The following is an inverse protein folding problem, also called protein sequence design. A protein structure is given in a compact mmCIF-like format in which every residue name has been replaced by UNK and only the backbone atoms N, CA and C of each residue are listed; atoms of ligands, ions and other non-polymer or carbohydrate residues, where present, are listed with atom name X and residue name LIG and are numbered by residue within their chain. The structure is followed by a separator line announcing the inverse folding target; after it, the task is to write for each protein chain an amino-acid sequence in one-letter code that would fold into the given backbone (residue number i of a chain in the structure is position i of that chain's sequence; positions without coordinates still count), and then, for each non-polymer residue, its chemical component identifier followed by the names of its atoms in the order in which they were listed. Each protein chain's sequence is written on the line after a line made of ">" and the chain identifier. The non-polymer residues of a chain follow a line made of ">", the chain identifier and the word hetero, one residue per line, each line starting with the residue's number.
data_IF_338631367740
#
_entry.id   IF_338631367740
#
_cell.length_a   1.000
_cell.length_b   1.000
_cell.length_c   1.000
_cell.angle_alpha   90.00
_cell.angle_beta   90.00
_cell.angle_gamma   90.00
#
_symmetry.space_group_name_H-M   'P 1'
#
loop_
_entity.id
_entity.type
_entity.pdbx_description
1 polymer ?
#
# COMPACT_ATOMS: atom_id res chain seq x y z
N UNK A 1 -17.62 -4.92 -7.33
CA UNK A 1 -18.14 -4.62 -5.86
C UNK A 1 -16.56 -4.22 -5.20
N UNK A 2 -16.05 -2.42 -6.28
CA UNK A 2 -15.21 -2.12 -5.99
C UNK A 2 -15.55 -0.48 -5.06
N UNK A 3 -16.46 -0.50 -4.16
CA UNK A 3 -17.01 0.85 -4.66
C UNK A 3 -16.46 1.52 -2.80
N UNK A 4 -15.36 1.78 -2.71
CA UNK A 4 -14.77 2.96 -2.10
C UNK A 4 -15.25 4.35 -2.37
N UNK A 5 -16.40 4.47 -1.43
CA UNK A 5 -17.39 5.58 -1.86
C UNK A 5 -16.74 6.76 -2.04
N UNK A 6 -16.59 7.10 -3.19
CA UNK A 6 -15.62 8.50 -3.45
C UNK A 6 -16.88 9.63 -3.58
N UNK A 7 -18.28 9.26 -3.82
CA UNK A 7 -19.15 10.51 -3.28
C UNK A 7 -18.91 10.96 -1.75
N UNK A 8 -18.41 10.68 -0.97
CA UNK A 8 -17.86 11.81 -0.09
C UNK A 8 -16.65 12.12 -0.24
N UNK A 9 -16.26 12.72 -1.38
CA UNK A 9 -14.88 13.15 -1.10
C UNK A 9 -15.57 14.86 -1.59
N UNK A 10 -15.23 15.84 -0.51
CA UNK A 10 -15.46 17.10 -0.53
C UNK A 10 -15.47 17.62 -2.07
N UNK A 11 -14.24 17.22 -2.59
CA UNK A 11 -14.23 17.96 -4.14
C UNK A 11 -14.63 17.12 -5.26
N UNK A 12 -16.24 17.70 -5.28
CA UNK A 12 -16.56 16.94 -6.50
C UNK A 12 -16.42 17.05 -7.78
N UNK A 13 -14.93 17.44 -7.96
CA UNK A 13 -14.62 17.30 -9.62
C UNK A 13 -13.38 15.54 -9.59
N UNK A 14 -12.97 15.70 -8.43
CA UNK A 14 -11.91 14.81 -8.33
C UNK A 14 -12.91 13.23 -7.88
N UNK A 15 -14.20 13.37 -7.15
CA UNK A 15 -14.95 12.16 -7.25
C UNK A 15 -15.35 12.25 -8.45
N UNK A 16 -16.16 13.30 -9.27
CA UNK A 16 -16.59 12.50 -10.63
C UNK A 16 -15.59 12.12 -11.70
N UNK A 17 -13.96 12.27 -11.46
CA UNK A 17 -13.29 11.51 -12.33
C UNK A 17 -12.84 10.26 -11.39
N UNK A 18 -13.02 10.06 -10.80
CA UNK A 18 -12.63 8.88 -9.86
C UNK A 18 -13.69 7.60 -10.34
N UNK A 19 -14.81 8.39 -10.36
CA UNK A 19 -16.35 7.82 -10.81
C UNK A 19 -16.04 6.95 -12.15
N UNK A 20 -14.97 8.01 -12.64
CA UNK A 20 -15.17 7.91 -14.92
C UNK A 20 -14.41 6.56 -14.73
N UNK A 21 -13.33 6.62 -13.73
CA UNK A 21 -11.86 5.90 -13.82
C UNK A 21 -12.44 4.15 -13.41
N UNK A 22 -13.87 4.66 -12.16
CA UNK A 22 -13.97 3.14 -12.05
C UNK A 22 -15.08 2.04 -13.15
N UNK A 23 -15.53 3.88 -14.00
CA UNK A 23 -16.54 3.04 -15.03
C UNK A 23 -15.60 2.53 -16.36
N UNK A 24 -14.24 2.93 -16.41
CA UNK A 24 -13.27 2.75 -17.56
C UNK A 24 -12.77 1.01 -16.87
N UNK A 25 -12.44 1.11 -15.58
CA UNK A 25 -11.39 -0.30 -15.69
C UNK A 25 -12.77 -1.26 -15.76
N UNK A 26 -14.18 -1.28 -15.63
CA UNK A 26 -15.39 -2.26 -15.61
C UNK A 26 -15.40 -2.18 -16.98
N UNK A 27 -15.04 -1.31 -18.00
CA UNK A 27 -15.43 -1.59 -19.29
C UNK A 27 -14.79 -2.05 -20.27
N UNK A 28 -13.94 -1.72 -19.85
CA UNK A 28 -12.15 -2.40 -20.99
C UNK A 28 -11.63 -3.47 -20.51
N UNK A 29 -10.95 -4.38 -21.49
CA UNK A 29 -10.23 -5.50 -21.40
C UNK A 29 -8.85 -4.62 -21.36
N UNK A 30 -8.57 -5.11 -20.01
CA UNK A 30 -6.90 -4.78 -19.70
C UNK A 30 -5.75 -5.52 -20.16
N UNK A 31 -5.01 -5.16 -20.71
CA UNK A 31 -4.18 -6.20 -21.19
C UNK A 31 -2.49 -5.54 -20.84
N UNK A 32 -2.53 -4.75 -20.17
CA UNK A 32 -1.03 -4.56 -19.65
C UNK A 32 -0.36 -5.66 -18.62
N UNK A 33 0.27 -5.75 -19.10
CA UNK A 33 1.18 -7.37 -18.72
C UNK A 33 1.34 -7.08 -16.92
N UNK A 34 1.97 -6.18 -16.42
CA UNK A 34 1.82 -5.38 -15.50
C UNK A 34 0.65 -5.14 -14.13
N UNK A 35 -0.19 -4.23 -14.87
CA UNK A 35 -1.30 -3.80 -14.18
C UNK A 35 -2.17 -5.47 -13.75
N UNK A 36 -2.75 -4.67 -12.30
CA UNK A 36 -3.78 -6.05 -11.82
C UNK A 36 -5.16 -5.10 -11.00
N UNK A 37 -6.26 -5.62 -10.84
CA UNK A 37 -7.37 -4.98 -10.16
C UNK A 37 -6.96 -5.71 -8.87
N UNK A 38 -6.88 -4.67 -7.98
CA UNK A 38 -7.00 -4.92 -6.07
C UNK A 38 -8.12 -5.26 -5.68
N UNK A 39 -8.17 -6.18 -4.51
CA UNK A 39 -9.11 -6.01 -4.07
C UNK A 39 -9.44 -4.93 -2.79
N UNK A 40 -11.20 -5.25 -2.59
CA UNK A 40 -11.89 -4.52 -1.82
C UNK A 40 -10.87 -3.51 -0.39
N UNK A 41 -10.65 -4.79 0.15
CA UNK A 41 -9.63 -5.06 1.35
C UNK A 41 -8.55 -4.44 1.39
N UNK A 42 -7.55 -4.36 -0.22
CA UNK A 42 -6.31 -3.82 -0.19
C UNK A 42 -6.58 -2.09 -0.53
N UNK A 43 -7.73 -1.62 -1.00
CA UNK A 43 -8.25 0.08 -1.06
C UNK A 43 -8.53 0.13 0.21
N UNK A 44 -9.25 -0.28 1.38
CA UNK A 44 -9.78 0.02 2.73
C UNK A 44 -8.60 0.19 3.27
N UNK A 45 -7.55 -0.44 3.44
CA UNK A 45 -6.02 -0.52 4.12
C UNK A 45 -5.61 0.79 3.24
N UNK A 46 -4.97 0.65 2.48
CA UNK A 46 -4.33 2.11 1.71
C UNK A 46 -4.68 3.37 1.91
N UNK A 47 -6.38 3.61 2.10
CA UNK A 47 -7.11 4.15 2.65
C UNK A 47 -7.26 4.41 4.16
N UNK A 48 -6.58 3.91 5.13
CA UNK A 48 -6.70 3.99 6.52
C UNK A 48 -5.98 5.00 7.11
N UNK A 49 -6.55 5.21 8.18
CA UNK A 49 -5.61 5.78 9.54
C UNK A 49 -4.34 5.65 9.42
N UNK A 50 -3.57 4.66 9.18
CA UNK A 50 -2.25 4.77 9.39
C UNK A 50 -1.78 5.58 8.49
N UNK A 51 -2.04 5.96 7.74
CA UNK A 51 -1.13 7.08 6.86
C UNK A 51 -1.02 7.83 7.78
N UNK A 52 -1.67 8.94 8.57
CA UNK A 52 -1.28 9.68 9.26
C UNK A 52 -0.45 9.30 10.22
N UNK A 53 0.30 8.26 10.80
CA UNK A 53 0.99 8.10 11.62
C UNK A 53 2.66 7.80 10.82
N UNK A 54 3.64 8.94 11.56
CA UNK A 54 4.95 8.81 11.28
C UNK A 54 5.39 7.86 12.08
N UNK A 55 6.19 6.95 11.15
CA UNK A 55 6.73 6.09 12.36
C UNK A 55 8.19 5.79 11.90
N UNK A 56 9.19 6.37 11.33
CA UNK A 56 10.48 6.48 11.25
C UNK A 56 10.99 5.64 11.96
N UNK A 57 12.08 4.89 11.33
CA UNK A 57 12.63 3.17 12.22
C UNK A 57 12.15 1.69 11.99
N UNK A 58 12.77 1.07 12.67
CA UNK A 58 11.61 0.34 12.46
C UNK A 58 11.10 -0.62 13.49
N UNK A 59 9.85 -1.87 13.14
CA UNK A 59 9.63 -2.35 14.68
C UNK A 59 10.41 -2.30 15.81
N UNK A 60 9.85 -2.13 17.30
CA UNK A 60 10.54 -1.75 18.29
C UNK A 60 12.02 -0.94 18.18
N UNK A 61 12.38 -0.26 17.17
CA UNK A 61 13.31 0.66 16.84
C UNK A 61 12.52 2.11 16.05
N UNK A 62 11.88 2.60 16.68
CA UNK A 62 11.21 3.62 15.98
C UNK A 62 11.37 5.01 17.39
N UNK A 63 12.15 6.11 16.22
CA UNK A 63 12.29 7.26 16.74
C UNK A 63 11.32 8.08 17.31
N UNK A 64 10.30 7.67 17.40
CA UNK A 64 8.91 8.34 17.73
C UNK A 64 8.21 7.47 18.52
N UNK A 65 7.44 7.63 19.52
CA UNK A 65 6.12 6.66 20.32
C UNK A 65 5.07 6.90 19.43
N UNK A 66 3.96 5.87 19.97
CA UNK A 66 2.47 5.64 19.37
C UNK A 66 2.48 4.83 18.36
N UNK A 67 3.56 3.87 18.13
CA UNK A 67 3.88 3.10 16.74
C UNK A 67 3.18 1.69 16.96
N UNK A 68 2.52 0.89 18.34
CA UNK A 68 2.35 0.14 18.38
C UNK A 68 1.41 -0.95 17.65
N UNK A 69 0.47 -0.12 16.84
CA UNK A 69 -0.05 -0.78 15.98
C UNK A 69 0.41 -0.29 14.58
N UNK A 70 1.25 0.04 14.22
CA UNK A 70 2.11 0.09 13.05
C UNK A 70 3.39 -0.83 13.20
N UNK A 71 3.65 -0.88 13.70
CA UNK A 71 4.76 -1.90 14.50
C UNK A 71 3.83 -3.64 14.03
N UNK A 72 2.73 -3.53 14.64
CA UNK A 72 1.87 -5.13 14.54
C UNK A 72 1.75 -5.34 12.97
N UNK A 73 1.72 -4.51 12.26
CA UNK A 73 1.18 -4.39 10.98
C UNK A 73 2.31 -4.49 9.35
N UNK A 74 3.41 -3.84 9.96
CA UNK A 74 4.57 -3.99 9.46
C UNK A 74 5.47 -5.68 10.22
N UNK A 75 5.33 -5.86 10.99
CA UNK A 75 5.72 -7.09 11.59
C UNK A 75 4.93 -8.30 11.14
N UNK A 76 3.62 -8.20 10.80
CA UNK A 76 2.90 -9.24 10.08
C UNK A 76 3.09 -9.04 8.77
N UNK A 77 3.46 -8.15 7.88
CA UNK A 77 3.43 -8.17 6.22
C UNK A 77 5.06 -8.46 6.56
N UNK A 78 5.94 -8.39 7.22
CA UNK A 78 7.53 -9.31 7.19
C UNK A 78 7.22 -10.54 7.43
N UNK A 79 6.58 -11.30 7.73
CA UNK A 79 6.55 -12.52 8.45
C UNK A 79 5.76 -13.23 7.18
N UNK A 80 4.55 -12.43 6.90
CA UNK A 80 3.78 -13.27 5.64
C UNK A 80 4.61 -13.05 4.50
N UNK A 81 5.64 -12.19 3.76
CA UNK A 81 6.31 -11.95 2.93
C UNK A 81 7.86 -13.20 3.20
N UNK A 82 8.15 -13.35 4.04
CA UNK A 82 9.20 -14.00 4.45
C UNK A 82 8.69 -15.82 4.72
N UNK A 83 7.08 -16.05 4.95
CA UNK A 83 6.54 -17.32 4.50
C UNK A 83 6.39 -17.65 2.96
N UNK A 84 6.13 -16.38 2.71
CA UNK A 84 5.56 -16.62 0.73
C UNK A 84 6.75 -17.14 0.07
N UNK A 85 8.09 -16.48 0.60
CA UNK A 85 8.86 -16.66 -0.49
C UNK A 85 10.23 -17.64 0.37
N UNK A 86 10.12 -18.10 1.46
CA UNK A 86 10.82 -19.12 1.84
C UNK A 86 11.48 -17.78 2.49
N UNK A 87 11.92 -16.83 2.65
CA UNK A 87 12.93 -15.70 2.95
C UNK A 87 13.54 -15.36 4.60
N UNK A 88 14.73 -15.12 4.92
CA UNK A 88 15.07 -15.52 5.44
C UNK A 88 14.84 -13.85 6.35
N UNK A 89 14.67 -13.03 5.71
CA UNK A 89 14.91 -11.27 6.08
C UNK A 89 13.83 -10.49 5.08
N UNK A 90 13.13 -9.57 5.25
CA UNK A 90 12.80 -9.05 4.33
C UNK A 90 12.60 -7.18 4.90
N UNK A 91 12.66 -7.00 4.04
CA UNK A 91 12.20 -5.46 4.02
C UNK A 91 11.12 -4.98 3.25
N UNK A 92 10.03 -4.25 4.33
CA UNK A 92 8.67 -4.08 3.67
C UNK A 92 8.45 -2.55 3.32
N UNK A 93 9.28 -1.59 3.82
CA UNK A 93 9.15 -0.19 3.53
C UNK A 93 9.65 0.69 2.24
N UNK A 94 10.36 0.07 1.05
CA UNK A 94 10.35 0.60 0.19
C UNK A 94 9.04 0.94 -0.30
N UNK A 95 8.62 2.08 -1.21
CA UNK A 95 7.53 2.41 -1.72
C UNK A 95 7.06 2.26 -3.49
N UNK A 96 8.20 1.68 -4.09
CA UNK A 96 7.97 1.30 -5.07
C UNK A 96 9.70 0.08 -5.75
N UNK A 97 9.57 -0.45 -6.99
CA UNK A 97 10.04 -1.19 -7.18
C UNK A 97 11.78 -0.63 -7.45
N UNK A 98 11.33 0.51 -8.08
CA UNK A 98 12.76 1.55 -8.70
C UNK A 98 13.33 1.93 -7.21
N UNK A 99 13.11 2.48 -5.99
CA UNK A 99 13.24 3.02 -4.94
C UNK A 99 13.73 1.45 -4.05
N UNK A 100 12.89 0.52 -4.30
CA UNK A 100 13.99 -0.81 -3.59
C UNK A 100 15.02 -1.55 -4.61
N UNK A 101 15.10 -1.18 -5.43
CA UNK A 101 16.57 -0.75 -6.24
C UNK A 101 17.65 -0.09 -6.31
N UNK A 102 17.76 1.32 -6.36
CA UNK A 102 18.00 2.15 -5.46
C UNK A 102 18.69 1.68 -4.10
N UNK A 103 17.84 1.45 -2.74
CA UNK A 103 18.60 0.88 -2.10
C UNK A 103 20.02 -0.25 -2.34
N UNK A 104 18.99 -1.06 -2.43
CA UNK A 104 20.03 -1.98 -2.90
C UNK A 104 21.38 -1.49 -3.65
N UNK A 105 21.18 -0.96 -4.46
CA UNK A 105 22.59 -0.98 -5.12
C UNK A 105 23.50 0.44 -4.16
N UNK A 106 22.87 1.00 -3.25
CA UNK A 106 23.64 2.09 -2.69
C UNK A 106 23.76 1.41 -1.40
N UNK A 107 23.33 0.35 -0.70
CA UNK A 107 23.83 -0.45 0.54
C UNK A 107 24.70 -1.61 0.35
N UNK A 108 25.23 -2.45 -1.07
CA UNK A 108 26.28 -2.87 -1.63
C UNK A 108 27.57 -2.04 -2.44
#
# INVERSE_FOLDING_TARGET
>A
MLDTDARHLSDSAVAAAIGRELGRQQNQIELIASENIVSRDVLIAQGSVLTNKYAEGYPGKRYYGGCEFVDEVETLAIDRVKELFGAAFANVQPHSGAQANQAVFLAL
#
